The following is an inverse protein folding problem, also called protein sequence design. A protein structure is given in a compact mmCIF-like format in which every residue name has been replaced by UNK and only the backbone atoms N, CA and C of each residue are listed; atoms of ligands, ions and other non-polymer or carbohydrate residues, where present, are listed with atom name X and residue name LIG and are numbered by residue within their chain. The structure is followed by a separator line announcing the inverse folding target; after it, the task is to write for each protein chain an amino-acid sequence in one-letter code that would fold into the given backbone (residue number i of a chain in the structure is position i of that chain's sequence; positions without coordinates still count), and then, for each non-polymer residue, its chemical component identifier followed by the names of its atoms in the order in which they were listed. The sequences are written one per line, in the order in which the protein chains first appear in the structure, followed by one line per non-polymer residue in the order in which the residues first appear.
data_IF_552308697844
#
_entry.id   IF_552308697844
#
_cell.length_a   1.000
_cell.length_b   1.000
_cell.length_c   1.000
_cell.angle_alpha   90.00
_cell.angle_beta   90.00
_cell.angle_gamma   90.00
#
_symmetry.space_group_name_H-M   'P 1'
#
loop_
_entity.id
_entity.type
_entity.pdbx_description
1 polymer ?
#
# COMPACT_ATOMS: atom_id res chain seq x y z
N UNK A 1 -7.84 -12.62 -1.10
CA UNK A 1 -6.55 -13.92 -1.74
C UNK A 1 -5.11 -13.56 -1.19
N UNK A 2 -4.58 -14.31 -0.13
CA UNK A 2 -2.91 -14.39 -0.24
C UNK A 2 -2.09 -14.59 -1.24
N UNK A 3 -1.02 -13.95 -1.46
CA UNK A 3 0.33 -14.54 -2.11
C UNK A 3 0.40 -15.81 -2.17
N UNK A 4 0.34 -16.39 -1.46
CA UNK A 4 0.69 -17.85 -1.25
C UNK A 4 -0.47 -19.02 -1.85
N UNK A 5 -1.57 -18.25 -1.25
CA UNK A 5 -3.37 -19.29 -1.46
C UNK A 5 -2.93 -19.08 -3.26
N UNK A 6 -2.63 -18.07 -3.81
CA UNK A 6 -2.55 -17.77 -5.07
C UNK A 6 -2.06 -18.28 -5.69
N UNK A 7 -0.77 -18.56 -5.03
CA UNK A 7 0.64 -19.37 -5.85
C UNK A 7 0.00 -20.98 -6.08
N UNK A 8 -0.75 -21.34 -4.73
CA UNK A 8 -1.08 -22.60 -4.75
C UNK A 8 -2.24 -23.68 -5.32
N UNK A 9 -3.25 -22.61 -5.65
CA UNK A 9 -4.44 -22.69 -6.92
C UNK A 9 -3.72 -22.09 -7.94
N UNK A 10 -2.61 -21.60 -8.48
CA UNK A 10 -2.67 -21.35 -9.67
C UNK A 10 -3.00 -20.07 -10.21
N UNK A 11 -3.61 -19.16 -9.55
CA UNK A 11 -4.52 -17.87 -9.74
C UNK A 11 -3.10 -16.88 -9.41
N UNK A 12 -1.97 -17.00 -10.11
CA UNK A 12 -1.03 -15.95 -9.27
C UNK A 12 -0.94 -14.33 -10.72
N UNK A 13 -1.60 -14.69 -12.00
CA UNK A 13 -1.87 -14.14 -12.84
C UNK A 13 -3.20 -13.08 -12.36
N UNK A 14 -4.29 -13.62 -11.83
CA UNK A 14 -5.05 -12.51 -11.53
C UNK A 14 -4.60 -11.88 -9.94
N UNK A 15 -4.19 -12.83 -9.31
CA UNK A 15 -3.24 -11.79 -7.83
C UNK A 15 -2.85 -10.53 -8.69
N UNK A 16 -1.30 -10.74 -8.92
CA UNK A 16 -0.89 -10.25 -10.13
C UNK A 16 -1.44 -8.21 -10.59
N UNK A 17 -2.24 -9.19 -11.04
CA UNK A 17 -3.12 -7.86 -11.98
C UNK A 17 -4.08 -7.07 -10.49
N UNK A 18 -4.33 -7.59 -9.36
CA UNK A 18 -4.60 -7.32 -8.04
C UNK A 18 -3.43 -6.08 -7.45
N UNK A 19 -2.62 -6.86 -7.31
CA UNK A 19 -1.33 -6.29 -6.88
C UNK A 19 -0.81 -4.78 -7.83
N UNK A 20 -0.85 -4.84 -8.92
CA UNK A 20 -0.67 -3.42 -9.81
C UNK A 20 -1.51 -2.35 -9.54
N UNK A 21 -2.88 -3.08 -9.22
CA UNK A 21 -3.83 -2.04 -8.92
C UNK A 21 -3.42 -1.05 -7.81
N UNK A 22 -2.95 -1.94 -6.69
CA UNK A 22 -2.16 -1.49 -5.30
C UNK A 22 -1.46 -0.44 -5.25
N UNK A 23 0.15 -1.27 -6.43
CA UNK A 23 0.80 -0.65 -6.46
C UNK A 23 0.81 0.92 -7.08
N UNK A 24 0.27 0.62 -8.26
CA UNK A 24 0.11 2.17 -8.95
C UNK A 24 -1.29 3.30 -7.63
N UNK A 25 -1.77 2.55 -7.26
CA UNK A 25 -2.40 3.18 -6.05
C UNK A 25 -1.57 4.06 -5.10
N UNK A 26 -0.49 3.32 -4.53
CA UNK A 26 0.21 3.72 -3.64
C UNK A 26 1.49 4.79 -4.09
N UNK A 27 1.74 4.47 -5.12
CA UNK A 27 2.60 5.13 -6.22
C UNK A 27 1.86 6.82 -6.33
N UNK A 28 0.61 6.73 -6.45
CA UNK A 28 -0.14 8.00 -6.41
C UNK A 28 -0.02 8.91 -5.53
N UNK A 29 0.38 8.18 -3.99
CA UNK A 29 0.19 8.66 -2.78
C UNK A 29 1.63 9.33 -2.72
N UNK A 30 2.35 8.72 -3.52
CA UNK A 30 4.03 8.58 -2.68
C UNK A 30 4.61 10.07 -3.09
N UNK A 31 4.06 10.97 -4.06
CA UNK A 31 4.93 11.86 -4.65
C UNK A 31 5.60 13.24 -3.77
N UNK A 32 5.16 13.18 -3.19
CA UNK A 32 5.98 14.15 -1.89
C UNK A 32 7.30 12.90 -1.11
N UNK A 33 7.24 11.92 -1.25
CA UNK A 33 8.39 10.94 -0.59
C UNK A 33 6.90 10.46 0.78
N UNK A 34 8.01 9.11 1.34
CA UNK A 34 7.37 8.26 2.29
C UNK A 34 8.06 8.50 3.64
N UNK A 35 7.30 8.13 4.81
CA UNK A 35 7.90 7.95 5.97
C UNK A 35 7.85 6.61 6.13
N UNK A 36 9.08 5.52 6.44
CA UNK A 36 8.99 4.54 6.28
C UNK A 36 9.59 3.98 7.72
N UNK A 37 8.52 3.29 8.66
CA UNK A 37 8.90 2.56 9.79
C UNK A 37 9.00 1.23 10.06
N UNK A 38 8.63 0.31 8.67
CA UNK A 38 8.80 -1.24 8.68
C UNK A 38 8.65 -1.49 7.51
N UNK A 39 10.44 -1.90 7.07
CA UNK A 39 11.19 -2.67 8.16
C UNK A 39 12.11 -1.07 8.26
N UNK A 40 12.21 -1.07 9.86
CA UNK A 40 13.17 -0.20 10.40
C UNK A 40 14.29 -0.49 9.40
N UNK A 41 15.18 0.87 10.16
CA UNK A 41 14.87 1.95 11.13
C UNK A 41 13.83 3.09 10.44
N UNK A 42 13.30 3.92 11.03
CA UNK A 42 12.69 4.71 10.52
C UNK A 42 13.28 5.72 9.58
N UNK A 43 12.52 6.07 8.64
CA UNK A 43 13.90 7.08 7.50
C UNK A 43 12.72 7.45 6.23
N UNK A 44 13.28 8.24 5.39
CA UNK A 44 12.32 8.67 4.75
C UNK A 44 12.47 8.21 3.20
N UNK A 45 11.73 7.15 2.05
CA UNK A 45 11.58 7.18 1.04
C UNK A 45 11.65 8.32 -0.28
N UNK A 46 11.82 8.49 -1.12
CA UNK A 46 11.65 9.13 -2.40
C UNK A 46 10.67 8.27 -2.81
N UNK A 47 9.92 9.22 -3.86
CA UNK A 47 8.27 8.27 -4.71
C UNK A 47 8.76 7.17 -5.53
N UNK A 48 10.00 7.55 -6.57
CA UNK A 48 10.10 6.79 -7.55
C UNK A 48 11.23 5.75 -6.83
N UNK A 49 11.39 5.62 -5.34
CA UNK A 49 12.90 4.87 -4.89
C UNK A 49 12.37 3.26 -5.09
N UNK A 50 12.97 2.39 -5.86
CA UNK A 50 13.33 0.79 -6.12
C UNK A 50 12.76 0.70 -4.48
N UNK A 51 13.26 0.74 -3.66
CA UNK A 51 13.39 0.68 -2.29
C UNK A 51 11.93 0.85 -1.78
N UNK A 52 11.28 1.91 -2.14
CA UNK A 52 9.73 2.14 -1.45
C UNK A 52 8.49 0.86 -2.05
N UNK A 53 9.32 0.28 -3.82
CA UNK A 53 8.43 -0.18 -4.57
C UNK A 53 8.57 -1.94 -3.68
N UNK A 54 9.94 -2.23 -3.34
CA UNK A 54 10.01 -3.34 -2.57
C UNK A 54 9.49 -3.21 -1.30
N UNK A 55 8.98 -2.67 -0.73
CA UNK A 55 8.69 -2.57 0.88
C UNK A 55 7.21 -2.87 0.62
N UNK A 56 6.41 -1.98 -0.39
CA UNK A 56 5.02 -2.00 -0.76
C UNK A 56 4.58 -3.48 -1.72
N UNK A 57 5.41 -4.40 -2.05
CA UNK A 57 5.72 -5.61 -2.96
C UNK A 57 5.58 -6.55 -1.73
N UNK A 58 6.48 -6.53 -1.18
CA UNK A 58 6.81 -7.07 0.13
C UNK A 58 5.98 -7.55 1.05
N UNK A 59 4.97 -5.85 1.27
CA UNK A 59 3.87 -6.23 2.15
C UNK A 59 2.80 -6.77 1.44
N UNK A 60 2.38 -6.70 0.80
CA UNK A 60 1.11 -6.53 -0.18
C UNK A 60 1.33 -8.35 -0.56
N UNK A 61 2.44 -9.09 -0.34
CA UNK A 61 2.77 -10.58 -0.42
C UNK A 61 3.22 -11.22 0.56
N UNK A 62 2.76 -10.59 2.17
CA UNK A 62 2.62 -11.21 3.04
C UNK A 62 3.98 -11.55 3.60
N UNK A 63 4.93 -11.43 2.72
CA UNK A 63 6.47 -11.69 3.24
C UNK A 63 7.20 -10.65 4.28
N UNK A 64 6.81 -9.58 4.11
CA UNK A 64 7.00 -8.46 5.35
C UNK A 64 5.91 -7.01 5.33
N UNK A 65 5.08 -6.67 6.43
CA UNK A 65 4.55 -5.90 6.69
C UNK A 65 5.05 -4.63 6.49
N UNK A 66 4.59 -3.62 5.84
CA UNK A 66 4.76 -2.46 5.79
C UNK A 66 4.42 -1.05 7.02
N UNK A 67 4.83 -0.12 7.82
CA UNK A 67 4.51 0.62 8.49
C UNK A 67 5.06 2.07 7.53
N UNK A 68 4.22 2.65 6.82
CA UNK A 68 4.70 3.91 6.09
C UNK A 68 3.56 4.87 6.38
N UNK A 69 3.76 6.26 6.34
CA UNK A 69 3.43 7.47 6.03
C UNK A 69 3.53 8.15 4.75
N UNK A 70 2.78 8.34 4.20
CA UNK A 70 2.70 9.33 2.94
C UNK A 70 2.02 10.45 3.26
N UNK A 71 3.81 11.37 3.03
CA UNK A 71 4.12 12.68 3.33
C UNK A 71 2.76 13.62 3.27
N UNK A 72 2.74 13.67 1.58
CA UNK A 72 1.83 14.92 0.79
C UNK A 72 0.03 14.16 0.98
N UNK A 73 0.23 13.20 1.64
CA UNK A 73 -1.36 12.59 1.91
C UNK A 73 -1.71 12.55 2.82
N UNK A 74 -0.49 12.79 3.97
CA UNK A 74 -1.27 13.47 5.35
C UNK A 74 -1.74 11.45 5.70
N UNK A 75 -1.15 10.66 5.90
CA UNK A 75 -1.87 9.53 5.95
C UNK A 75 -0.70 8.33 6.52
N UNK A 76 -1.34 7.52 7.45
CA UNK A 76 -0.40 6.22 7.49
C UNK A 76 -0.92 5.11 7.51
N UNK A 77 -0.22 4.03 6.72
CA UNK A 77 -0.64 3.00 5.96
C UNK A 77 0.18 2.21 6.80
N UNK A 78 -0.86 0.92 7.57
CA UNK A 78 0.23 -0.15 8.05
C UNK A 78 -0.82 -1.35 7.10
N UNK A 79 0.49 -2.29 7.00
CA UNK A 79 0.28 -2.92 5.63
C UNK A 79 -0.26 -4.63 6.78
N UNK A 80 -1.29 -5.36 6.05
CA UNK A 80 -2.28 -6.08 6.52
C UNK A 80 -2.37 -7.68 5.80
N UNK A 81 -2.60 -8.50 6.29
CA UNK A 81 -2.81 -9.59 5.81
C UNK A 81 -4.12 -9.71 4.43
N UNK A 82 -3.80 -10.33 3.16
CA UNK A 82 -4.95 -10.88 2.74
C UNK A 82 -5.00 -9.40 1.57
N UNK A 83 -3.97 -8.58 1.34
CA UNK A 83 -3.66 -6.89 1.18
C UNK A 83 -5.03 -6.26 1.71
N UNK A 84 -5.20 -6.14 2.63
CA UNK A 84 -6.73 -5.80 4.00
C UNK A 84 -5.37 -4.90 4.75
N UNK A 85 -4.80 -3.38 4.47
CA UNK A 85 -3.93 -2.02 4.74
C UNK A 85 -4.89 -1.55 5.79
N UNK A 86 -4.77 -1.15 7.28
CA UNK A 86 -5.26 -0.42 7.74
C UNK A 86 -4.89 1.40 7.76
N UNK A 87 -6.16 1.98 7.54
CA UNK A 87 -5.34 3.43 7.47
C UNK A 87 -5.88 4.84 8.08
N UNK A 88 -5.05 5.22 8.83
CA UNK A 88 -5.20 6.61 10.07
C UNK A 88 -4.36 7.78 9.10
N UNK A 89 -5.68 8.54 8.99
CA UNK A 89 -5.50 10.25 8.44
C UNK A 89 -5.40 10.72 9.37
N UNK A 90 -4.53 12.00 8.71
CA UNK A 90 -4.54 13.30 10.27
C UNK A 90 -5.84 13.64 10.68
N UNK A 91 -6.85 14.28 9.45
CA UNK A 91 -7.99 14.52 9.97
C UNK A 91 -9.00 13.73 8.43
N UNK A 92 -10.29 14.33 8.55
CA UNK A 92 -11.40 13.52 7.69
C UNK A 92 -11.54 13.60 6.26
N UNK A 93 -10.95 14.98 6.15
CA UNK A 93 -10.72 15.38 4.39
C UNK A 93 -9.84 14.72 3.94
N UNK A 94 -8.33 14.60 4.66
CA UNK A 94 -7.44 13.69 3.87
C UNK A 94 -8.40 11.88 4.00
N UNK A 95 -8.84 11.42 4.63
CA UNK A 95 -9.41 10.10 4.60
C UNK A 95 -10.42 10.38 3.74
N UNK A 96 -11.74 11.18 3.23
CA UNK A 96 -12.59 11.14 1.98
C UNK A 96 -11.69 11.45 1.01
N UNK A 97 -10.51 12.42 1.07
CA UNK A 97 -9.58 12.28 -0.76
C UNK A 97 -8.92 10.90 -0.59
N UNK A 98 -8.81 10.18 0.54
CA UNK A 98 -8.02 8.82 0.11
C UNK A 98 -8.89 7.76 -0.69
N UNK A 99 -10.03 7.60 0.25
CA UNK A 99 -11.33 6.88 -0.19
C UNK A 99 -11.79 7.13 -1.59
N UNK A 100 -11.92 8.27 -1.96
CA UNK A 100 -11.98 9.09 -3.52
C UNK A 100 -10.98 7.88 -4.59
N UNK A 101 -9.65 8.36 -4.23
CA UNK A 101 -8.52 8.01 -4.90
C UNK A 101 -8.42 6.42 -5.44
N UNK A 102 -8.87 5.49 -3.72
CA UNK A 102 -9.20 4.18 -3.57
C UNK A 102 -10.09 3.77 -5.21
N UNK A 103 -10.90 4.40 -5.22
CA UNK A 103 -12.01 3.79 -5.89
C UNK A 103 -12.05 4.44 -7.25
N UNK A 104 -10.94 5.26 -7.90
CA UNK A 104 -10.36 5.79 -8.46
C UNK A 104 -9.60 4.29 -9.42
N UNK A 105 -9.20 3.77 -8.73
CA UNK A 105 -8.11 2.80 -8.80
C UNK A 105 -8.34 1.50 -8.91
N UNK A 106 -9.87 1.59 -8.42
CA UNK A 106 -10.71 0.08 -8.11
C UNK A 106 -10.26 -0.79 -7.30
N UNK A 107 -10.14 0.26 -6.15
CA UNK A 107 -9.64 -0.55 -4.10
C UNK A 107 -10.95 -0.60 -3.81
N UNK A 108 -11.02 -1.24 -3.24
CA UNK A 108 -12.31 -1.36 -2.14
C UNK A 108 -11.94 -0.83 -0.88
N UNK A 109 -12.58 -0.17 -0.17
CA UNK A 109 -12.69 -0.02 1.24
C UNK A 109 -13.57 -0.16 2.24
N UNK A 110 -13.08 -1.07 3.59
CA UNK A 110 -14.20 -1.13 4.54
C UNK A 110 -14.61 0.20 5.11
N UNK A 111 -15.68 0.68 5.96
CA UNK A 111 -15.71 1.49 6.65
C UNK A 111 -16.99 1.07 7.68
#
# INVERSE_FOLDING_TARGET
MSYSIALDAGCLEEYMRGERKFLRFYSSLSGDGVICNRPGPLRRLEANSGLLEDVLVNSLREIRLMDVYFIGAGLRVLGGYDRTDLVIAECREKLVSFQRRANEFGLFHLS
#
